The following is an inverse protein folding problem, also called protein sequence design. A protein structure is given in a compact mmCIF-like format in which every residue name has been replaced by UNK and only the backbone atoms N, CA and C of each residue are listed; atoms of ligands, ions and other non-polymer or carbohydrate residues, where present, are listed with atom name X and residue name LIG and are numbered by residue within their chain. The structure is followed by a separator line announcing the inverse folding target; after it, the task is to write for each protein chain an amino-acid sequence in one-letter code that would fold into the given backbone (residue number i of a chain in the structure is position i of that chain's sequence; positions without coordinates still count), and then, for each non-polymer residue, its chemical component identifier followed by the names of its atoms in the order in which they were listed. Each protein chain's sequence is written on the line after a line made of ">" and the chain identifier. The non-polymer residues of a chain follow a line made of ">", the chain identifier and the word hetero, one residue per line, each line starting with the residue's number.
data_IF_893617886268
#
_entry.id   IF_893617886268
#
_cell.length_a   1.000
_cell.length_b   1.000
_cell.length_c   1.000
_cell.angle_alpha   90.00
_cell.angle_beta   90.00
_cell.angle_gamma   90.00
#
_symmetry.space_group_name_H-M   'P 1'
#
loop_
_entity.id
_entity.type
_entity.pdbx_description
1 polymer ?
#
# COMPACT_ATOMS: atom_id res chain seq x y z
N UNK A 1 -8.03 -1.44 20.41
CA UNK A 1 -9.15 -1.14 19.28
C UNK A 1 -8.10 -1.69 17.92
N UNK A 2 -8.47 -2.81 17.73
CA UNK A 2 -7.76 -3.46 16.39
C UNK A 2 -8.26 -3.08 14.61
N UNK A 3 -7.69 -2.83 14.03
CA UNK A 3 -8.04 -2.77 12.71
C UNK A 3 -8.76 -4.43 12.05
N UNK A 4 -10.00 -4.14 12.05
CA UNK A 4 -10.34 -6.03 11.03
C UNK A 4 -9.62 -6.19 9.83
N UNK A 5 -9.06 -6.86 9.32
CA UNK A 5 -8.29 -7.23 8.03
C UNK A 5 -9.25 -7.48 7.53
N UNK A 6 -9.20 -6.59 6.49
CA UNK A 6 -10.23 -6.13 5.13
C UNK A 6 -9.37 -7.20 4.09
N UNK A 7 -9.08 -8.40 4.13
CA UNK A 7 -8.38 -9.50 2.92
C UNK A 7 -9.63 -10.23 2.20
N UNK A 8 -10.22 -10.30 1.27
CA UNK A 8 -10.54 -11.74 0.45
C UNK A 8 -10.16 -12.66 0.87
N UNK A 9 -11.42 -13.67 1.09
CA UNK A 9 -11.41 -15.04 1.53
C UNK A 9 -10.67 -16.30 0.35
N UNK A 10 -9.68 -16.42 0.71
CA UNK A 10 -8.98 -17.50 -0.33
C UNK A 10 -9.80 -18.75 -0.69
N UNK A 11 -10.07 -18.90 -2.15
CA UNK A 11 -10.96 -19.86 -2.99
C UNK A 11 -11.50 -20.85 -2.18
N UNK A 12 -11.07 -21.89 -0.89
CA UNK A 12 -10.81 -22.76 -0.85
C UNK A 12 -11.60 -22.79 0.71
N UNK A 13 -12.18 -21.69 1.55
CA UNK A 13 -12.60 -21.53 2.60
C UNK A 13 -14.54 -21.89 2.48
N UNK A 14 -14.66 -22.84 3.28
CA UNK A 14 -16.30 -23.21 3.94
C UNK A 14 -16.96 -21.96 4.01
N UNK A 15 -16.32 -21.02 5.18
CA UNK A 15 -17.38 -19.67 5.09
C UNK A 15 -16.16 -18.27 4.46
N UNK A 16 -17.13 -17.62 3.85
CA UNK A 16 -16.74 -16.60 3.59
C UNK A 16 -16.51 -15.54 4.20
N UNK A 17 -15.49 -14.77 4.69
CA UNK A 17 -15.08 -13.67 5.53
C UNK A 17 -15.76 -12.29 5.11
N UNK A 18 -16.86 -11.68 5.61
CA UNK A 18 -17.36 -10.02 5.25
C UNK A 18 -15.74 -9.41 5.14
N UNK A 19 -15.62 -9.00 3.84
CA UNK A 19 -14.52 -7.62 3.38
C UNK A 19 -15.07 -6.68 2.35
N UNK A 20 -14.61 -5.52 2.87
CA UNK A 20 -15.07 -4.92 1.55
C UNK A 20 -14.23 -4.98 0.64
N UNK A 21 -15.12 -5.16 -0.38
CA UNK A 21 -14.31 -5.72 -2.07
C UNK A 21 -14.04 -4.33 -2.73
N UNK A 22 -14.41 -3.21 -2.47
CA UNK A 22 -13.98 -2.41 -2.87
C UNK A 22 -12.58 -1.27 -2.44
N UNK A 23 -12.72 -1.57 -0.97
CA UNK A 23 -11.64 -1.54 -0.37
C UNK A 23 -10.13 -2.47 -0.49
N UNK A 24 -10.95 -3.65 -0.61
CA UNK A 24 -9.49 -4.82 -1.20
C UNK A 24 -8.86 -4.49 -2.74
N UNK A 25 -9.99 -4.01 -3.59
CA UNK A 25 -9.46 -3.75 -4.85
C UNK A 25 -9.08 -2.10 -4.89
N UNK A 26 -9.00 -1.32 -4.02
CA UNK A 26 -8.25 0.12 -4.23
C UNK A 26 -7.09 -0.09 -3.42
N UNK A 27 -6.66 -1.21 -2.33
CA UNK A 27 -5.55 -1.79 -2.11
C UNK A 27 -4.65 -2.01 -3.17
N UNK A 28 -4.83 -2.52 -4.08
CA UNK A 28 -4.10 -2.95 -4.69
C UNK A 28 -3.37 -1.80 -5.64
N UNK A 29 -4.19 -0.40 -5.79
CA UNK A 29 -3.19 0.35 -6.53
C UNK A 29 -2.21 1.23 -6.06
N UNK A 30 -2.46 1.21 -4.56
CA UNK A 30 -1.41 1.45 -3.48
C UNK A 30 -0.45 0.93 -3.28
N UNK A 31 -0.50 -0.68 -3.64
CA UNK A 31 0.27 -1.35 -3.15
C UNK A 31 1.64 -1.63 -4.53
N UNK A 32 0.57 -1.73 -5.48
CA UNK A 32 1.60 -1.09 -6.94
C UNK A 32 1.89 0.14 -6.83
N UNK A 33 1.76 1.00 -6.62
CA UNK A 33 2.45 2.49 -6.12
C UNK A 33 3.66 2.42 -5.55
N UNK A 34 3.32 1.66 -4.25
CA UNK A 34 4.71 1.35 -3.17
C UNK A 34 5.28 0.58 -3.42
N UNK A 35 5.19 -0.39 -4.57
CA UNK A 35 6.22 -1.57 -5.12
C UNK A 35 7.01 -0.41 -6.54
N UNK A 36 6.46 0.13 -6.98
CA UNK A 36 7.47 1.14 -7.91
C UNK A 36 8.06 2.08 -6.98
N UNK A 37 7.76 2.80 -5.38
CA UNK A 37 8.42 3.40 -4.87
C UNK A 37 9.84 2.49 -4.60
N UNK A 38 9.50 1.34 -3.86
CA UNK A 38 10.95 0.77 -3.33
C UNK A 38 11.54 0.03 -4.26
N UNK A 39 11.03 0.17 -5.34
CA UNK A 39 12.27 -0.40 -6.77
C UNK A 39 13.03 0.88 -7.03
N UNK A 40 12.82 2.12 -6.23
CA UNK A 40 13.74 3.31 -6.25
C UNK A 40 14.39 2.54 -4.99
N UNK A 41 15.91 2.24 -5.12
CA UNK A 41 16.57 1.60 -4.10
C UNK A 41 17.01 2.42 -2.98
N UNK A 42 17.00 3.75 -3.12
CA UNK A 42 17.21 4.55 -2.15
C UNK A 42 15.86 5.14 -0.91
N UNK A 43 14.71 4.26 -1.37
CA UNK A 43 13.49 4.97 -0.78
C UNK A 43 13.10 3.89 0.24
N UNK A 44 13.42 2.52 -0.26
CA UNK A 44 13.23 1.15 0.77
C UNK A 44 13.95 1.27 1.84
N UNK A 45 15.13 2.05 1.77
CA UNK A 45 16.39 1.96 2.67
C UNK A 45 16.02 3.08 3.76
N UNK A 46 15.20 4.07 3.42
CA UNK A 46 14.63 5.38 4.27
C UNK A 46 13.61 5.15 4.91
N UNK A 47 12.76 3.78 4.66
CA UNK A 47 11.21 3.80 5.44
C UNK A 47 11.37 3.96 7.14
N UNK A 48 13.20 3.17 7.60
CA UNK A 48 12.12 2.29 8.93
C UNK A 48 13.31 3.74 9.98
N UNK A 49 13.39 4.89 9.68
CA UNK A 49 14.24 6.22 10.37
C UNK A 49 13.19 7.23 10.56
N UNK A 50 12.16 7.76 9.79
CA UNK A 50 11.76 8.83 10.33
C UNK A 50 10.13 9.46 9.74
N UNK A 51 9.09 8.88 10.13
CA UNK A 51 7.15 8.51 9.47
C UNK A 51 7.56 9.82 8.79
N UNK A 52 8.17 10.93 9.36
CA UNK A 52 7.18 12.26 8.55
C UNK A 52 8.05 12.90 7.40
N UNK A 53 9.30 12.38 7.55
CA UNK A 53 10.40 12.55 6.20
C UNK A 53 10.18 11.74 5.10
N UNK A 54 9.09 10.47 5.41
CA UNK A 54 8.84 9.13 4.21
C UNK A 54 7.67 9.55 3.76
N UNK A 55 7.16 10.60 4.47
CA UNK A 55 5.62 11.08 3.40
C UNK A 55 6.03 11.78 3.05
N UNK A 56 6.94 12.83 3.01
CA UNK A 56 7.26 14.28 2.22
C UNK A 56 8.00 13.48 0.74
N UNK A 57 8.94 12.80 1.14
CA UNK A 57 9.93 11.78 0.06
C UNK A 57 8.83 10.96 -1.04
N UNK A 58 7.95 10.29 -0.27
CA UNK A 58 6.48 9.60 -1.01
C UNK A 58 5.87 10.45 -2.04
N UNK A 59 5.28 11.55 -1.54
CA UNK A 59 4.37 12.86 -2.32
C UNK A 59 5.52 13.38 -3.48
N UNK A 60 6.70 13.72 -3.18
CA UNK A 60 7.36 14.04 -4.28
C UNK A 60 7.91 13.52 -5.12
N UNK A 61 8.07 11.49 -4.81
CA UNK A 61 8.36 10.60 -6.02
C UNK A 61 7.20 10.08 -6.59
N UNK A 62 5.55 10.49 -5.99
CA UNK A 62 5.21 10.20 -6.78
C UNK A 62 4.67 11.60 -7.75
N UNK A 63 4.96 13.06 -7.30
CA UNK A 63 4.35 13.68 -8.68
C UNK A 63 5.96 13.47 -9.49
N UNK A 64 7.07 12.96 -9.03
CA UNK A 64 8.19 12.74 -10.55
C UNK A 64 7.45 11.24 -11.13
N UNK A 65 6.94 10.28 -10.15
CA UNK A 65 6.44 8.76 -11.41
C UNK A 65 5.01 8.95 -12.00
N UNK A 66 4.16 9.92 -11.30
CA UNK A 66 2.84 10.30 -12.04
C UNK A 66 3.03 11.63 -11.73
N UNK A 67 3.28 12.36 -13.29
CA UNK A 67 3.12 13.30 -13.77
C UNK A 67 1.49 14.23 -13.47
N UNK A 68 0.95 14.81 -12.90
CA UNK A 68 0.16 15.36 -12.78
C UNK A 68 -0.35 15.73 -14.20
#
# INVERSE_FOLDING_TARGET
>A
MGILPCIASRIGRKVPIPHAANLCRLRHGIETMFARLQDWRRIATRCDRWPILFLSACALAATAIYRV
#
